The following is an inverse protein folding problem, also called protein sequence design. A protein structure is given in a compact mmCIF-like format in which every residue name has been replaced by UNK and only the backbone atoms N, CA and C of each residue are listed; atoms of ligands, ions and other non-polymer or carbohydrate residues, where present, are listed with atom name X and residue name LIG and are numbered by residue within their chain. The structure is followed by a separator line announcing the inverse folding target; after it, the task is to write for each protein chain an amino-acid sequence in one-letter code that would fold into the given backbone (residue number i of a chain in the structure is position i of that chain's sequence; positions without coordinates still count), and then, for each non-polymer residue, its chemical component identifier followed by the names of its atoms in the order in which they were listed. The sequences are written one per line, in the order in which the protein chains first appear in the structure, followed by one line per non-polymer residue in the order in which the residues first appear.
data_IF_411134047651
#
_entry.id   IF_411134047651
#
_cell.length_a   1.000
_cell.length_b   1.000
_cell.length_c   1.000
_cell.angle_alpha   90.00
_cell.angle_beta   90.00
_cell.angle_gamma   90.00
#
_symmetry.space_group_name_H-M   'P 1'
#
loop_
_entity.id
_entity.type
_entity.pdbx_description
1 polymer ?
#
# COMPACT_ATOMS: atom_id res chain seq x y z
N UNK A 1 -16.21 6.50 21.74
CA UNK A 1 -15.95 4.99 21.92
C UNK A 1 -16.51 3.91 21.56
N UNK A 2 -17.59 3.96 21.08
CA UNK A 2 -18.31 2.91 19.96
C UNK A 2 -17.21 3.07 18.51
N UNK A 3 -16.69 4.29 17.72
CA UNK A 3 -16.38 4.55 16.65
C UNK A 3 -14.80 3.72 16.92
N UNK A 4 -13.96 4.49 18.21
CA UNK A 4 -12.69 3.27 18.12
C UNK A 4 -12.88 2.18 18.51
N UNK A 5 -13.83 1.45 18.96
CA UNK A 5 -14.32 -0.12 18.94
C UNK A 5 -14.11 -0.72 17.48
N UNK A 6 -15.35 -0.20 16.72
CA UNK A 6 -15.15 -0.68 15.23
C UNK A 6 -14.16 -0.59 14.55
N UNK A 7 -13.15 0.18 14.56
CA UNK A 7 -11.62 0.32 13.68
C UNK A 7 -11.24 -1.09 14.54
N UNK A 8 -11.22 -1.07 16.14
CA UNK A 8 -9.95 -2.23 16.37
C UNK A 8 -10.56 -3.62 16.09
N UNK A 9 -12.00 -3.88 15.88
CA UNK A 9 -12.60 -4.70 15.85
C UNK A 9 -12.09 -5.26 13.71
N UNK A 10 -12.69 -4.42 13.16
CA UNK A 10 -11.99 -4.40 11.72
C UNK A 10 -10.60 -4.47 11.24
N UNK A 11 -9.98 -3.98 12.14
CA UNK A 11 -8.23 -4.29 11.97
C UNK A 11 -7.71 -5.59 12.32
N UNK A 12 -8.15 -5.97 13.65
CA UNK A 12 -8.00 -7.46 13.77
C UNK A 12 -8.48 -8.82 13.22
N UNK A 13 -9.71 -8.45 12.43
CA UNK A 13 -10.26 -9.49 11.69
C UNK A 13 -9.77 -9.48 10.39
N UNK A 14 -9.42 -7.71 9.67
CA UNK A 14 -8.52 -8.16 8.38
C UNK A 14 -6.86 -8.71 8.55
N UNK A 15 -6.45 -8.48 9.87
CA UNK A 15 -5.28 -9.19 9.96
C UNK A 15 -4.95 -10.81 10.05
N UNK A 16 -6.09 -11.55 11.04
CA UNK A 16 -6.61 -12.82 11.01
C UNK A 16 -6.43 -13.30 9.05
N UNK A 17 -7.56 -12.83 8.43
CA UNK A 17 -7.52 -13.16 7.08
C UNK A 17 -6.72 -12.87 6.11
N UNK A 18 -6.01 -12.13 6.65
CA UNK A 18 -4.39 -11.95 5.68
C UNK A 18 -3.29 -13.13 5.95
N UNK A 19 -3.03 -12.93 7.32
CA UNK A 19 -2.26 -14.05 7.88
C UNK A 19 -2.88 -15.69 7.75
N UNK A 20 -4.21 -16.07 7.50
CA UNK A 20 -4.79 -17.09 6.54
C UNK A 20 -4.37 -17.14 5.41
N UNK A 21 -4.42 -16.41 4.52
CA UNK A 21 -4.61 -16.00 3.35
C UNK A 21 -2.57 -16.33 3.11
N UNK A 22 -2.07 -15.75 3.83
CA UNK A 22 -0.72 -15.09 3.44
C UNK A 22 -0.01 -16.96 3.44
N UNK A 23 -0.45 -17.69 4.69
CA UNK A 23 -0.35 -18.91 5.06
C UNK A 23 -0.88 -19.98 4.01
N UNK A 24 -1.68 -20.16 3.57
CA UNK A 24 -2.88 -20.96 2.64
C UNK A 24 -1.87 -20.47 1.21
N UNK A 25 -1.07 -19.87 0.62
CA UNK A 25 -0.91 -18.88 -0.53
C UNK A 25 0.74 -19.43 -0.41
N UNK A 26 1.30 -19.18 0.58
CA UNK A 26 2.79 -19.75 0.52
C UNK A 26 3.04 -21.29 0.94
N UNK A 27 2.23 -22.23 1.56
CA UNK A 27 1.81 -23.40 1.55
C UNK A 27 1.63 -24.16 0.06
N UNK A 28 1.12 -23.95 -0.92
CA UNK A 28 0.80 -23.85 -2.18
C UNK A 28 1.81 -23.67 -3.19
N UNK A 29 2.63 -22.64 -3.29
CA UNK A 29 3.42 -21.91 -3.94
C UNK A 29 4.90 -22.86 -3.89
N UNK A 30 5.22 -23.83 -4.63
CA UNK A 30 6.54 -24.39 -4.51
C UNK A 30 7.76 -23.43 -5.41
N UNK A 31 7.77 -22.91 -6.29
CA UNK A 31 8.25 -22.37 -7.26
C UNK A 31 7.36 -20.64 -8.08
N UNK A 32 8.10 -19.75 -6.89
CA UNK A 32 7.35 -18.10 -7.04
C UNK A 32 7.76 -17.71 -8.34
N UNK A 33 6.95 -16.79 -9.04
CA UNK A 33 7.21 -16.08 -9.84
C UNK A 33 7.08 -14.83 -9.77
N UNK A 34 8.33 -14.12 -10.70
CA UNK A 34 8.14 -12.49 -9.75
C UNK A 34 6.60 -11.91 -9.87
N UNK A 35 5.72 -12.28 -10.25
CA UNK A 35 4.27 -11.81 -10.15
C UNK A 35 4.01 -12.02 -8.51
N UNK A 36 4.04 -13.61 -8.13
CA UNK A 36 3.66 -14.37 -6.85
C UNK A 36 4.98 -13.83 -5.75
N UNK A 37 5.59 -13.46 -5.89
CA UNK A 37 6.95 -12.77 -5.23
C UNK A 37 6.16 -11.18 -4.38
N UNK A 38 5.74 -10.65 -5.73
CA UNK A 38 5.41 -9.26 -5.36
C UNK A 38 3.98 -9.25 -4.25
N UNK A 39 3.67 -10.28 -4.81
CA UNK A 39 1.89 -10.44 -4.31
C UNK A 39 2.02 -10.84 -3.10
N UNK A 40 3.43 -11.59 -2.66
CA UNK A 40 3.20 -12.00 -1.24
C UNK A 40 4.09 -10.74 -0.18
N UNK A 41 5.08 -9.35 -1.23
CA UNK A 41 5.37 -8.86 -0.37
C UNK A 41 3.78 -7.85 0.17
N UNK A 42 3.38 -7.65 -1.14
CA UNK A 42 1.68 -6.85 -0.70
C UNK A 42 0.95 -7.18 0.33
N UNK A 43 0.79 -9.19 0.23
CA UNK A 43 0.41 -9.46 1.88
C UNK A 43 1.12 -8.89 3.24
N UNK A 44 2.29 -9.76 2.62
CA UNK A 44 2.87 -9.12 4.29
C UNK A 44 2.92 -7.27 4.74
N UNK A 45 2.69 -6.30 3.93
CA UNK A 45 3.04 -5.00 3.84
C UNK A 45 1.63 -4.65 4.45
N UNK A 46 0.59 -5.65 4.24
CA UNK A 46 -1.02 -5.26 4.48
C UNK A 46 -0.69 -6.12 5.88
N UNK A 47 -0.48 -7.01 6.12
CA UNK A 47 -0.37 -7.53 7.32
C UNK A 47 0.23 -6.60 8.00
N UNK A 48 1.15 -6.25 8.16
CA UNK A 48 1.75 -5.32 8.73
C UNK A 48 0.95 -3.64 9.37
N UNK A 49 0.43 -3.61 7.91
CA UNK A 49 -0.43 -1.87 8.30
C UNK A 49 -1.55 -2.51 8.88
N UNK A 50 -2.40 -3.62 8.96
CA UNK A 50 -3.13 -3.93 10.53
C UNK A 50 -2.60 -3.98 11.54
N UNK A 51 -1.17 -4.71 11.38
CA UNK A 51 -1.16 -4.88 13.14
C UNK A 51 -0.49 -3.20 13.29
N UNK A 52 0.33 -2.54 12.74
CA UNK A 52 0.67 -1.08 12.96
C UNK A 52 -1.15 -0.22 13.63
N UNK A 53 -1.96 -0.60 12.48
CA UNK A 53 -3.21 -0.22 12.97
C UNK A 53 -3.66 -0.17 14.48
N UNK A 54 -3.72 -1.91 14.85
CA UNK A 54 -4.08 -2.46 15.88
C UNK A 54 -3.10 -1.59 16.99
N UNK A 55 -1.90 -1.88 16.92
CA UNK A 55 -0.99 -1.00 17.59
C UNK A 55 -0.89 0.25 18.37
N UNK A 56 -1.59 1.17 17.21
CA UNK A 56 -1.58 2.68 17.42
C UNK A 56 -2.95 2.55 18.21
N UNK A 57 -4.43 1.98 17.96
CA UNK A 57 -5.25 2.08 18.30
C UNK A 57 -5.45 1.71 19.85
N UNK A 58 -4.92 0.79 20.17
CA UNK A 58 -4.64 -0.04 21.66
C UNK A 58 -3.75 0.78 22.46
N UNK A 59 -2.96 1.79 22.10
CA UNK A 59 -1.71 2.49 22.52
C UNK A 59 -2.17 3.79 22.69
N UNK A 60 -3.21 4.78 21.58
CA UNK A 60 -3.46 6.00 21.70
C UNK A 60 -3.81 6.31 23.45
N UNK A 61 -3.58 7.53 23.84
CA UNK A 61 -4.28 8.00 24.93
C UNK A 61 -4.17 7.12 26.47
N UNK A 62 -2.96 6.15 26.16
CA UNK A 62 -2.47 5.73 27.68
C UNK A 62 -1.00 6.22 28.01
N UNK A 63 -0.65 6.07 29.21
CA UNK A 63 0.01 7.39 29.86
C UNK A 63 1.42 5.99 30.36
N UNK A 64 2.66 5.91 29.41
CA UNK A 64 3.39 5.47 29.99
C UNK A 64 4.87 5.87 29.44
N UNK A 65 6.05 5.20 29.80
CA UNK A 65 6.96 6.35 29.85
C UNK A 65 7.46 6.02 28.13
N UNK A 66 7.41 4.83 27.49
CA UNK A 66 8.15 4.66 26.43
C UNK A 66 6.48 4.85 24.84
N UNK A 67 5.34 5.42 25.76
CA UNK A 67 4.27 5.15 24.84
C UNK A 67 4.22 6.12 24.02
N UNK A 68 4.90 7.42 23.63
CA UNK A 68 4.96 8.71 22.86
C UNK A 68 6.00 7.96 21.66
N UNK A 69 7.27 7.30 22.18
CA UNK A 69 8.23 6.70 21.18
C UNK A 69 7.69 5.97 20.29
N UNK A 70 6.90 4.85 20.55
CA UNK A 70 6.31 3.45 20.14
C UNK A 70 5.15 4.19 18.99
N UNK A 71 4.27 4.83 19.48
CA UNK A 71 3.48 5.46 18.91
C UNK A 71 3.78 6.56 17.41
N UNK A 72 4.60 6.97 17.80
CA UNK A 72 5.76 7.97 16.30
C UNK A 72 6.07 6.74 15.81
N UNK A 73 7.22 4.85 16.20
CA UNK A 73 7.59 4.70 15.26
C UNK A 73 6.35 3.75 15.04
N UNK A 74 5.16 3.57 15.27
CA UNK A 74 4.18 3.29 14.58
C UNK A 74 3.42 3.57 13.16
N UNK A 75 2.92 4.92 13.83
CA UNK A 75 2.61 5.54 12.62
C UNK A 75 3.72 5.98 11.74
N UNK A 76 5.21 6.10 11.83
CA UNK A 76 5.82 5.96 10.78
C UNK A 76 5.64 4.97 10.10
N UNK A 77 5.35 3.36 10.67
CA UNK A 77 5.58 2.27 9.95
C UNK A 77 4.27 1.68 9.40
N UNK A 78 3.44 2.54 9.92
CA UNK A 78 1.77 2.55 9.22
C UNK A 78 2.18 3.49 7.96
N UNK A 79 2.44 4.64 8.13
CA UNK A 79 2.49 5.37 6.61
C UNK A 79 3.78 4.87 5.48
N UNK A 80 4.29 4.25 5.86
CA UNK A 80 5.50 3.69 4.75
C UNK A 80 4.75 2.20 4.58
N UNK A 81 3.92 1.53 5.00
CA UNK A 81 3.71 0.30 4.83
C UNK A 81 2.21 0.43 3.84
N UNK A 82 1.78 1.95 4.28
CA UNK A 82 0.45 2.45 3.34
C UNK A 82 0.90 2.70 1.79
N UNK A 83 2.06 3.20 1.41
CA UNK A 83 2.71 3.75 0.65
C UNK A 83 3.53 2.55 -0.39
N UNK A 84 4.11 2.05 0.28
CA UNK A 84 4.66 0.47 -0.06
C UNK A 84 3.91 -0.37 -0.98
N UNK A 85 2.72 -0.13 -0.08
CA UNK A 85 1.71 -1.48 -0.91
C UNK A 85 0.62 -0.64 -2.04
N UNK A 86 0.70 0.51 -2.38
CA UNK A 86 0.40 1.22 -3.42
C UNK A 86 1.31 0.97 -4.79
N UNK A 87 2.46 0.88 -4.21
CA UNK A 87 4.11 1.09 -5.01
C UNK A 87 4.26 -0.62 -5.79
N UNK A 88 4.00 -1.44 -4.74
CA UNK A 88 3.99 -2.77 -5.17
C UNK A 88 3.06 -3.23 -6.02
N UNK A 89 1.45 -2.49 -5.75
CA UNK A 89 0.84 -2.95 -6.86
C UNK A 89 0.72 -2.69 -7.83
N UNK A 90 1.24 -1.39 -7.85
CA UNK A 90 1.34 -0.64 -9.35
C UNK A 90 2.72 -1.41 -10.13
N UNK A 91 3.53 -2.55 -9.57
CA UNK A 91 4.15 -3.49 -10.00
C UNK A 91 3.70 -4.39 -10.51
N UNK A 92 2.61 -5.23 -9.78
CA UNK A 92 2.00 -6.09 -9.85
C UNK A 92 1.15 -5.97 -10.52
N UNK A 93 0.28 -5.04 -11.17
CA UNK A 93 -0.52 -4.89 -12.32
C UNK A 93 0.33 -4.44 -13.55
N UNK A 94 1.16 -3.76 -13.43
CA UNK A 94 2.24 -3.89 -14.70
C UNK A 94 2.49 -4.96 -15.40
N UNK A 95 3.03 -6.15 -14.55
CA UNK A 95 3.31 -7.40 -14.43
C UNK A 95 1.99 -8.56 -15.35
N UNK A 96 1.49 -7.96 -14.26
CA UNK A 96 -0.20 -8.96 -15.01
C UNK A 96 -1.02 -8.24 -16.03
N UNK A 97 -0.56 -7.06 -17.07
CA UNK A 97 -0.94 -6.43 -18.04
C UNK A 97 0.18 -6.74 -19.03
N UNK A 98 1.26 -6.56 -18.97
CA UNK A 98 2.33 -6.90 -20.05
C UNK A 98 2.91 -8.30 -19.64
N UNK A 99 2.78 -8.99 -18.77
CA UNK A 99 3.52 -10.28 -18.94
C UNK A 99 5.04 -9.72 -18.19
N UNK A 100 5.65 -8.95 -18.48
CA UNK A 100 6.93 -8.23 -18.00
C UNK A 100 7.40 -7.48 -16.87
N UNK A 101 8.41 -7.55 -16.79
CA UNK A 101 9.09 -6.58 -15.42
C UNK A 101 8.88 -5.15 -15.76
N UNK A 102 8.57 -4.20 -14.91
CA UNK A 102 9.13 -2.64 -15.50
C UNK A 102 10.55 -2.36 -15.91
N UNK A 103 10.79 -1.53 -16.59
CA UNK A 103 12.07 -1.30 -17.09
C UNK A 103 13.09 -0.42 -15.80
N UNK A 104 13.97 -1.07 -15.62
CA UNK A 104 14.66 -0.66 -14.20
C UNK A 104 14.49 1.19 -14.07
N UNK A 105 15.08 2.12 -15.52
CA UNK A 105 15.09 2.86 -15.52
C UNK A 105 13.44 3.48 -14.95
N UNK A 106 12.88 3.15 -15.33
CA UNK A 106 11.25 3.49 -14.91
C UNK A 106 11.21 3.34 -13.49
N UNK A 107 11.30 1.97 -13.16
CA UNK A 107 11.04 1.26 -11.99
C UNK A 107 12.16 2.33 -10.89
N UNK A 108 13.26 2.59 -11.16
CA UNK A 108 14.01 3.75 -10.54
C UNK A 108 13.25 4.58 -9.99
N UNK A 109 12.84 6.14 -11.47
CA UNK A 109 12.01 6.96 -10.80
C UNK A 109 10.84 6.83 -9.89
N UNK A 110 10.03 5.46 -10.36
CA UNK A 110 8.64 5.35 -9.30
C UNK A 110 9.29 5.30 -8.14
N UNK A 111 10.50 5.07 -7.70
CA UNK A 111 10.90 5.04 -6.24
C UNK A 111 11.27 6.19 -5.79
N UNK A 112 11.50 7.07 -6.54
CA UNK A 112 11.49 8.71 -5.87
C UNK A 112 10.66 9.17 -5.03
N UNK A 113 9.00 9.27 -5.24
CA UNK A 113 8.13 9.50 -3.88
C UNK A 113 8.35 9.02 -2.90
N UNK A 114 8.64 7.39 -2.90
CA UNK A 114 8.87 6.92 -1.47
C UNK A 114 9.69 7.40 -0.94
N UNK A 115 10.95 7.59 -1.65
CA UNK A 115 12.39 8.21 -1.12
C UNK A 115 12.11 9.62 -0.52
N UNK A 116 11.05 10.48 -1.16
CA UNK A 116 10.53 11.68 -0.34
C UNK A 116 10.03 11.36 0.81
N UNK A 117 8.91 10.62 0.49
CA UNK A 117 8.04 10.33 1.94
C UNK A 117 9.17 9.39 3.03
N UNK A 118 10.26 8.71 2.85
CA UNK A 118 10.47 8.09 3.70
C UNK A 118 11.76 8.97 4.92
N UNK A 119 12.26 10.53 3.64
CA UNK A 119 12.71 11.64 4.05
C UNK A 119 11.70 12.21 5.12
N UNK A 120 10.45 12.21 4.82
CA UNK A 120 10.01 13.01 5.59
C UNK A 120 9.22 12.67 6.85
N UNK A 121 9.34 11.41 7.07
CA UNK A 121 9.06 10.03 8.11
C UNK A 121 10.21 10.46 8.81
N UNK A 122 11.44 10.79 8.30
CA UNK A 122 12.74 10.50 9.18
C UNK A 122 12.77 11.60 9.86
N UNK A 123 12.26 13.09 9.10
CA UNK A 123 12.34 14.07 9.56
C UNK A 123 11.44 14.65 10.42
N UNK A 124 10.63 13.59 10.49
CA UNK A 124 8.38 13.98 11.46
C UNK A 124 8.87 14.21 12.73
N UNK A 125 10.01 13.36 13.56
CA UNK A 125 10.56 13.73 14.97
C UNK A 125 10.84 14.99 15.24
N UNK A 126 11.49 15.58 14.47
CA UNK A 126 12.16 17.06 14.14
C UNK A 126 10.99 17.96 14.37
N UNK A 127 10.25 17.86 13.34
CA UNK A 127 9.29 19.13 12.62
C UNK A 127 7.94 18.92 12.93
N UNK A 128 7.85 17.51 13.09
CA UNK A 128 6.43 17.34 13.64
C UNK A 128 4.96 17.85 12.32
N UNK A 129 5.79 17.30 11.04
CA UNK A 129 5.27 17.84 9.63
C UNK A 129 4.26 17.02 9.19
N UNK A 130 4.08 15.84 9.67
CA UNK A 130 3.65 14.51 8.87
C UNK A 130 2.31 14.24 10.04
N UNK A 131 2.73 14.02 11.44
CA UNK A 131 1.98 13.95 12.07
C UNK A 131 2.70 14.42 13.27
N UNK A 132 2.14 14.89 14.62
CA UNK A 132 2.15 15.30 15.57
C UNK A 132 1.36 14.36 16.66
N UNK A 133 1.99 14.13 17.99
CA UNK A 133 1.51 13.15 18.93
C UNK A 133 1.75 13.82 20.55
N UNK A 134 0.50 14.97 20.57
CA UNK A 134 0.30 15.60 22.05
C UNK A 134 1.12 14.65 23.85
N UNK A 135 1.11 15.81 24.29
CA UNK A 135 1.65 15.81 25.57
C UNK A 135 0.50 14.13 26.46
N UNK A 136 -0.52 14.12 25.56
CA UNK A 136 -1.94 13.08 26.12
C UNK A 136 -1.47 11.44 25.28
N UNK A 137 -0.43 11.57 24.59
CA UNK A 137 -0.12 10.18 23.64
C UNK A 137 -1.29 10.10 22.90
N UNK A 138 -2.09 11.68 22.77
CA UNK A 138 -3.05 11.55 21.34
C UNK A 138 -2.66 12.50 19.83
N UNK A 139 -2.78 11.04 18.66
CA UNK A 139 -2.41 11.33 17.47
C UNK A 139 -2.91 12.51 16.75
N UNK A 140 -2.60 13.48 16.42
CA UNK A 140 -2.73 14.75 15.51
C UNK A 140 -2.01 14.13 14.16
N UNK A 141 -2.99 14.97 12.82
CA UNK A 141 -2.30 15.06 11.67
C UNK A 141 -2.03 16.26 11.42
N UNK A 142 -0.72 16.51 10.86
CA UNK A 142 0.52 17.30 10.79
C UNK A 142 -0.20 17.73 9.10
N UNK A 143 0.02 19.03 8.73
CA UNK A 143 -0.14 19.52 6.88
C UNK A 143 0.63 18.71 6.33
N UNK A 144 1.99 18.11 6.52
CA UNK A 144 2.23 16.86 5.41
C UNK A 144 1.79 15.68 5.29
N UNK A 145 0.46 15.49 5.52
CA UNK A 145 -0.46 14.55 5.50
C UNK A 145 -0.78 14.37 4.28
N UNK A 146 -1.11 15.40 3.28
CA UNK A 146 -1.86 15.53 2.16
C UNK A 146 -0.64 15.45 1.18
N UNK A 147 0.93 15.26 1.30
CA UNK A 147 1.53 15.10 0.46
C UNK A 147 1.75 12.95 0.88
N UNK A 148 1.38 12.46 1.91
CA UNK A 148 1.55 11.46 2.25
C UNK A 148 0.34 10.56 1.43
N UNK A 149 -1.10 11.59 1.33
CA UNK A 149 -2.19 10.99 0.41
C UNK A 149 -1.87 11.18 -0.81
N UNK A 150 -1.80 12.09 -1.69
CA UNK A 150 -1.08 12.58 -2.95
C UNK A 150 -0.10 11.40 -3.28
N UNK A 151 0.85 10.93 -2.58
CA UNK A 151 1.88 9.78 -2.88
C UNK A 151 1.58 8.37 -2.84
N UNK A 152 0.32 8.12 -1.81
CA UNK A 152 -0.58 7.27 -1.69
C UNK A 152 -1.32 6.67 -3.22
N UNK A 153 -1.80 7.67 -3.22
CA UNK A 153 -2.98 7.93 -4.36
C UNK A 153 -2.80 7.64 -5.60
N UNK A 154 -0.82 8.58 -6.18
CA UNK A 154 -0.67 8.50 -7.19
C UNK A 154 -0.20 6.96 -7.71
N UNK A 155 0.46 5.92 -7.05
CA UNK A 155 0.43 4.97 -7.47
C UNK A 155 -0.89 4.14 -8.16
N UNK A 156 -1.82 4.02 -6.66
CA UNK A 156 -2.88 3.43 -7.38
C UNK A 156 -3.72 3.94 -8.39
N UNK A 157 -3.82 5.47 -8.74
CA UNK A 157 -4.04 5.93 -9.92
C UNK A 157 -3.43 5.55 -11.56
N UNK A 158 -1.88 5.78 -11.20
CA UNK A 158 -1.42 5.30 -12.27
C UNK A 158 -1.66 3.60 -12.75
N UNK A 159 -2.00 2.89 -11.94
CA UNK A 159 -2.54 1.15 -12.07
C UNK A 159 -3.08 1.49 -13.04
N UNK A 160 -4.59 1.94 -12.09
CA UNK A 160 -5.91 1.73 -12.68
C UNK A 160 -6.03 2.46 -14.32
N UNK A 161 -5.12 3.72 -14.10
CA UNK A 161 -5.45 4.18 -15.72
C UNK A 161 -4.45 2.92 -16.86
N UNK A 162 -3.86 2.46 -16.37
CA UNK A 162 -2.88 1.50 -16.99
C UNK A 162 -3.39 0.23 -17.43
N UNK A 163 -4.12 -0.10 -16.65
CA UNK A 163 -5.08 -1.61 -16.45
C UNK A 163 -6.51 -1.02 -17.25
N UNK A 164 -6.80 0.07 -17.00
CA UNK A 164 -8.05 0.61 -18.56
C UNK A 164 -7.67 0.71 -20.04
N UNK A 165 -6.15 1.27 -20.10
CA UNK A 165 -6.00 1.96 -21.27
C UNK A 165 -5.98 0.38 -22.20
N UNK A 166 -4.45 -0.36 -21.54
CA UNK A 166 -4.75 -1.95 -22.15
C UNK A 166 -6.31 -2.63 -22.46
N UNK A 167 -6.85 -2.74 -21.31
CA UNK A 167 -8.11 -3.06 -21.96
C UNK A 167 -8.77 -2.52 -22.63
N UNK A 168 -8.99 -1.38 -22.82
CA UNK A 168 -9.63 -0.51 -23.94
C UNK A 168 -8.61 -0.99 -25.06
N UNK A 169 -7.88 -0.68 -25.58
CA UNK A 169 -6.74 -0.90 -26.66
C UNK A 169 -7.32 -2.26 -27.30
N UNK A 170 -7.09 -3.49 -26.31
CA UNK A 170 -7.11 -4.93 -26.69
C UNK A 170 -8.46 -4.87 -27.14
N UNK A 171 -9.44 -4.75 -26.56
CA UNK A 171 -10.91 -4.67 -27.34
C UNK A 171 -11.02 -4.14 -28.29
N UNK A 172 -10.69 -3.27 -28.60
CA UNK A 172 -10.84 -2.17 -29.73
C UNK A 172 -9.91 -2.86 -30.78
N UNK A 173 -9.16 -3.67 -30.38
CA UNK A 173 -8.04 -4.33 -31.76
C UNK A 173 -8.96 -5.86 -31.88
N UNK A 174 -9.25 -6.16 -30.82
CA UNK A 174 -10.43 -7.85 -31.17
C UNK A 174 -11.96 -7.84 -32.04
N UNK A 175 -12.18 -6.70 -31.69
CA UNK A 175 -13.07 -6.27 -32.91
C UNK A 175 -12.95 -5.79 -34.23
N UNK A 176 -12.20 -4.88 -33.91
CA UNK A 176 -11.90 -4.55 -35.78
C UNK A 176 -11.73 -6.00 -36.29
N UNK A 177 -10.24 -7.01 -35.83
CA UNK A 177 -10.01 -8.47 -36.14
C UNK A 177 -11.25 -9.16 -36.39
N UNK A 178 -12.66 -9.18 -36.12
CA UNK A 178 -13.54 -10.05 -35.67
C UNK A 178 -14.41 -9.12 -37.04
N UNK A 179 -14.65 -8.43 -37.08
CA UNK A 179 -15.17 -7.17 -38.09
C UNK A 179 -14.39 -7.88 -39.78
N UNK A 180 -13.06 -7.88 -39.35
CA UNK A 180 -12.77 -8.31 -40.80
C UNK A 180 -12.44 -9.86 -41.55
N UNK A 181 -12.38 -11.02 -40.01
CA UNK A 181 -13.01 -12.07 -40.22
C UNK A 181 -14.39 -12.62 -40.64
N UNK A 182 -15.50 -11.05 -40.41
CA UNK A 182 -16.40 -11.74 -40.63
C UNK A 182 -16.70 -10.93 -42.26
N UNK A 183 -16.23 -10.02 -42.67
CA UNK A 183 -16.24 -9.43 -44.13
C UNK A 183 -15.75 -10.11 -44.66
N UNK A 184 -14.70 -11.56 -44.66
CA UNK A 184 -14.13 -12.60 -45.66
C UNK A 184 -15.09 -13.29 -46.11
N UNK A 185 -16.23 -14.33 -45.08
CA UNK A 185 -16.74 -15.00 -44.63
C UNK A 185 -18.20 -14.76 -45.84
#
# INVERSE_FOLDING_TARGET
MQSLLYIFEINIICFIVLLFIFNYYNYKTIKRSTRERIFNHILLLSIGLCFFGFCLEFLNGKMFNLNHLILEIMNSLYYLSMTMIGYKWLNYVYICTFKEDLQTKVKRLLQIPILILMFLILTNHFNHFLFVIDSNNLYHRGMGIYIHWIISWFYIVLATIMSLYVTIHTKANFKKKRSYLISIL
#
